data_IF_492365727552
#
_entry.id   IF_492365727552
#
_cell.length_a   1.000
_cell.length_b   1.000
_cell.length_c   1.000
_cell.angle_alpha   90.00
_cell.angle_beta   90.00
_cell.angle_gamma   90.00
#
_symmetry.space_group_name_H-M   'P 1'
#
loop_
_entity.id
_entity.type
_entity.pdbx_description
1 polymer ?
#
# COMPACT_ATOMS: atom_id res chain seq x y z
N UNK A 1 -8.27 -11.91 6.80
CA UNK A 1 -8.94 -12.51 4.78
C UNK A 1 -9.79 -14.06 6.08
N UNK A 2 -11.00 -14.36 5.54
CA UNK A 2 -11.59 -15.63 5.47
C UNK A 2 -11.09 -16.22 4.47
N UNK A 3 -10.61 -15.75 3.00
CA UNK A 3 -10.35 -16.52 1.65
C UNK A 3 -9.52 -17.65 2.12
N UNK A 4 -8.66 -18.02 3.31
CA UNK A 4 -7.91 -19.26 3.20
C UNK A 4 -6.61 -18.54 2.71
N UNK A 5 -6.07 -17.00 2.78
CA UNK A 5 -4.85 -16.92 2.28
C UNK A 5 -3.51 -17.33 3.26
N UNK A 6 -4.11 -16.93 4.61
CA UNK A 6 -3.45 -17.30 5.70
C UNK A 6 -4.14 -18.33 6.25
N UNK A 7 -3.15 -19.33 6.55
CA UNK A 7 -3.17 -20.38 8.11
C UNK A 7 -3.99 -19.39 8.97
N UNK A 8 -4.56 -19.99 9.68
CA UNK A 8 -5.06 -19.52 11.01
C UNK A 8 -4.04 -19.65 12.00
N UNK A 9 -3.51 -20.89 12.36
CA UNK A 9 -2.21 -21.40 12.82
C UNK A 9 -1.39 -20.22 13.28
N UNK A 10 -0.89 -19.30 12.32
CA UNK A 10 -0.38 -18.38 11.91
C UNK A 10 -0.58 -17.17 13.28
N UNK A 11 -1.48 -17.07 13.94
CA UNK A 11 -2.20 -16.27 14.45
C UNK A 11 -1.08 -15.50 15.80
N UNK A 12 -0.64 -17.14 16.43
CA UNK A 12 0.82 -17.13 17.32
C UNK A 12 1.77 -16.14 16.87
N UNK A 13 1.88 -15.52 15.97
CA UNK A 13 3.04 -14.86 15.16
C UNK A 13 2.77 -13.39 15.89
N UNK A 14 1.39 -12.75 15.53
CA UNK A 14 1.15 -11.63 16.33
C UNK A 14 0.72 -11.55 17.81
N UNK A 15 0.19 -12.80 18.40
CA UNK A 15 -0.31 -12.97 20.04
C UNK A 15 1.22 -12.82 20.71
N UNK A 16 2.45 -13.52 19.84
CA UNK A 16 3.68 -14.09 20.71
C UNK A 16 4.13 -12.33 21.13
N UNK A 17 3.95 -11.35 19.51
CA UNK A 17 4.48 -10.03 19.93
C UNK A 17 4.09 -9.61 20.93
N UNK A 18 2.40 -9.77 21.22
CA UNK A 18 1.54 -8.38 22.14
C UNK A 18 1.98 -9.10 23.49
N UNK A 19 1.43 -10.47 23.40
CA UNK A 19 1.46 -11.00 25.09
C UNK A 19 3.16 -11.45 25.85
N UNK A 20 3.91 -11.27 24.97
CA UNK A 20 5.37 -11.73 25.87
C UNK A 20 6.21 -10.08 25.62
N UNK A 21 6.11 -9.48 24.19
CA UNK A 21 6.70 -8.53 24.20
C UNK A 21 6.09 -6.76 24.21
N UNK A 22 4.76 -7.38 24.58
CA UNK A 22 3.96 -5.99 24.90
C UNK A 22 3.74 -5.03 23.56
N UNK A 23 3.81 -5.13 22.50
CA UNK A 23 3.24 -4.52 21.36
C UNK A 23 1.78 -4.51 21.35
N UNK A 24 0.95 -3.22 21.42
CA UNK A 24 -0.17 -3.04 20.97
C UNK A 24 -0.49 -2.78 19.42
N UNK A 25 0.32 -2.93 18.50
CA UNK A 25 0.31 -2.95 17.57
C UNK A 25 1.05 -4.08 16.60
N UNK A 26 0.73 -4.98 16.22
CA UNK A 26 1.97 -5.99 15.37
C UNK A 26 0.90 -6.33 13.95
N UNK A 27 1.89 -5.98 13.20
CA UNK A 27 1.98 -5.95 11.81
C UNK A 27 2.35 -6.50 11.05
N UNK A 28 1.55 -7.57 9.81
CA UNK A 28 2.08 -9.12 9.26
C UNK A 28 2.87 -7.83 7.96
N UNK A 29 4.10 -8.61 6.98
CA UNK A 29 5.29 -8.25 5.59
C UNK A 29 5.59 -9.26 5.45
N UNK A 30 4.17 -9.53 4.30
CA UNK A 30 4.47 -10.16 3.27
C UNK A 30 5.99 -9.90 2.38
N UNK A 31 6.36 -9.03 2.53
CA UNK A 31 7.91 -8.51 2.03
C UNK A 31 8.94 -8.86 2.80
N UNK A 32 8.68 -9.02 4.10
CA UNK A 32 9.70 -9.41 4.88
C UNK A 32 10.85 -10.95 4.33
N UNK A 33 12.14 -10.67 4.57
CA UNK A 33 12.73 -11.70 3.94
C UNK A 33 12.74 -13.40 4.48
N UNK A 34 11.80 -13.50 5.43
CA UNK A 34 11.64 -14.72 6.09
C UNK A 34 10.41 -15.09 5.94
N UNK A 35 9.27 -14.13 4.83
CA UNK A 35 8.12 -14.61 4.86
C UNK A 35 8.17 -15.27 3.61
N UNK A 36 7.18 -16.41 3.62
CA UNK A 36 6.86 -17.23 2.03
C UNK A 36 5.53 -16.62 1.39
N UNK A 37 5.61 -16.04 0.82
CA UNK A 37 4.89 -15.28 -0.26
C UNK A 37 4.84 -16.06 -1.57
N UNK A 38 3.71 -17.26 -1.82
CA UNK A 38 3.28 -17.73 -3.14
C UNK A 38 2.09 -16.88 -4.15
N UNK A 39 2.47 -15.57 -4.55
CA UNK A 39 1.73 -14.75 -5.23
C UNK A 39 2.28 -14.66 -6.83
N UNK A 40 1.50 -14.73 -7.81
CA UNK A 40 2.50 -14.41 -8.92
C UNK A 40 2.50 -12.50 -9.43
N UNK A 41 3.65 -12.07 -9.01
CA UNK A 41 3.77 -10.87 -8.85
C UNK A 41 3.98 -9.75 -9.97
N UNK A 42 3.52 -9.90 -11.09
CA UNK A 42 2.93 -9.31 -12.01
C UNK A 42 1.74 -9.42 -12.94
N UNK A 43 0.89 -9.89 -12.43
CA UNK A 43 -0.83 -10.61 -12.49
C UNK A 43 -1.22 -8.99 -13.79
N UNK A 44 -0.92 -7.95 -13.33
CA UNK A 44 -1.54 -6.71 -13.79
C UNK A 44 -0.91 -6.00 -14.51
N UNK A 45 0.26 -6.43 -15.09
CA UNK A 45 1.26 -5.18 -15.76
C UNK A 45 2.46 -4.57 -14.82
N UNK A 46 3.41 -4.26 -15.97
CA UNK A 46 4.83 -3.73 -15.80
C UNK A 46 4.75 -2.72 -15.11
N UNK A 47 3.48 -1.84 -15.24
CA UNK A 47 3.26 -0.51 -14.38
C UNK A 47 2.62 -0.47 -13.25
N UNK A 48 2.68 -1.64 -12.66
CA UNK A 48 2.54 -1.82 -11.13
C UNK A 48 3.69 -1.41 -10.57
N UNK A 49 5.44 -1.21 -10.83
CA UNK A 49 6.29 -0.55 -10.41
C UNK A 49 5.96 0.92 -10.31
N UNK A 50 5.34 1.56 -11.07
CA UNK A 50 5.55 2.74 -11.50
C UNK A 50 4.46 3.25 -9.96
N UNK A 51 3.44 2.27 -10.42
CA UNK A 51 1.71 2.25 -9.35
C UNK A 51 2.62 2.56 -7.42
N UNK A 52 3.55 0.78 -7.34
CA UNK A 52 4.23 0.89 -6.11
C UNK A 52 5.26 2.36 -5.71
N UNK A 53 5.43 2.93 -6.96
CA UNK A 53 6.67 4.13 -6.52
C UNK A 53 6.04 5.43 -6.24
N UNK A 54 4.86 6.03 -6.66
CA UNK A 54 4.02 6.72 -6.41
C UNK A 54 3.16 6.54 -4.57
N UNK A 55 2.66 5.05 -4.89
CA UNK A 55 2.35 4.74 -3.49
C UNK A 55 3.10 4.96 -1.83
N UNK A 56 4.46 4.19 -2.20
CA UNK A 56 5.92 4.41 -1.25
C UNK A 56 6.21 5.87 -1.33
N UNK A 57 6.17 6.96 -2.18
CA UNK A 57 6.83 8.25 -2.03
C UNK A 57 5.44 8.83 -1.44
N UNK A 58 3.94 9.25 -1.45
CA UNK A 58 3.28 9.69 -0.97
C UNK A 58 3.06 9.04 1.00
N UNK A 59 3.14 7.40 0.85
CA UNK A 59 2.78 6.93 1.95
C UNK A 59 4.66 6.48 2.92
N UNK A 60 5.69 7.58 2.83
CA UNK A 60 6.60 7.52 2.94
C UNK A 60 7.37 7.25 4.38
N UNK A 61 6.26 8.06 5.71
CA UNK A 61 6.23 8.09 6.92
C UNK A 61 5.61 6.05 7.02
N UNK A 62 5.03 5.84 6.37
CA UNK A 62 4.52 4.44 6.58
C UNK A 62 5.42 3.82 6.01
N UNK A 63 6.13 3.91 4.64
CA UNK A 63 7.33 2.63 3.98
C UNK A 63 8.38 2.71 4.92
N UNK A 64 8.91 3.97 5.09
CA UNK A 64 10.40 4.30 5.94
C UNK A 64 10.57 3.71 7.10
N UNK A 65 9.37 3.14 7.94
CA UNK A 65 9.70 1.97 9.18
C UNK A 65 9.55 0.98 8.49
N UNK A 66 9.83 0.10 6.74
CA UNK A 66 9.67 -1.15 6.70
C UNK A 66 8.50 -1.75 6.93
N UNK A 67 7.26 -1.05 6.83
CA UNK A 67 6.25 -1.22 6.70
C UNK A 67 5.96 -1.62 5.12
N UNK A 68 6.57 -2.49 4.46
CA UNK A 68 6.66 -2.85 2.85
C UNK A 68 5.61 -3.05 2.02
N UNK A 69 4.58 -3.04 3.36
CA UNK A 69 2.95 -3.98 2.61
C UNK A 69 1.94 -3.65 3.51
N UNK A 70 1.64 -2.37 3.45
CA UNK A 70 0.77 -2.06 3.72
C UNK A 70 -1.01 -2.49 4.15
N UNK A 71 -1.39 -2.87 2.60
CA UNK A 71 -2.43 -3.90 2.28
C UNK A 71 -2.23 -5.43 2.73
N UNK A 72 -1.44 -6.05 3.49
CA UNK A 72 -1.98 -6.91 4.46
C UNK A 72 -2.44 -7.03 5.59
N UNK A 73 -3.45 -7.68 5.61
CA UNK A 73 -4.59 -7.53 6.44
C UNK A 73 -4.51 -8.28 7.46
N UNK A 74 -3.74 -9.55 8.06
CA UNK A 74 -2.80 -9.86 8.90
C UNK A 74 -2.07 -8.93 10.23
N UNK A 75 -2.94 -8.33 10.83
CA UNK A 75 -2.60 -7.20 12.04
C UNK A 75 -3.26 -7.69 13.20
N UNK A 76 -2.79 -7.10 14.20
CA UNK A 76 -2.96 -7.13 15.40
C UNK A 76 -3.31 -5.55 16.05
N UNK A 77 -4.51 -5.17 16.33
CA UNK A 77 -4.51 -4.03 17.45
C UNK A 77 -4.93 -4.38 18.85
N UNK A 78 -4.23 -3.81 19.91
CA UNK A 78 -5.22 -3.70 21.01
C UNK A 78 -6.54 -3.07 21.25
N UNK A 79 -7.35 -3.48 21.94
CA UNK A 79 -8.36 -3.02 22.04
C UNK A 79 -8.27 -1.04 22.04
N UNK A 80 -7.27 -0.77 23.08
CA UNK A 80 -7.37 1.05 23.54
C UNK A 80 -7.02 1.28 22.11
N UNK A 81 -5.94 0.79 21.26
CA UNK A 81 -5.83 1.46 19.92
C UNK A 81 -6.61 1.93 19.00
N UNK A 82 -7.17 0.43 18.75
CA UNK A 82 -8.84 0.50 17.87
C UNK A 82 -9.69 1.74 18.13
N UNK A 83 -9.74 1.68 19.68
CA UNK A 83 -10.82 2.37 19.91
C UNK A 83 -10.43 3.61 19.17
N UNK A 84 -9.16 4.33 19.45
CA UNK A 84 -8.69 5.69 18.92
C UNK A 84 -8.85 5.58 17.50
N UNK A 85 -8.71 4.60 16.75
CA UNK A 85 -8.55 4.26 15.23
C UNK A 85 -10.01 4.27 15.09
N UNK A 86 -10.75 3.68 15.53
CA UNK A 86 -12.45 4.21 15.09
C UNK A 86 -12.76 5.27 15.63
N UNK A 87 -12.47 6.09 16.20
CA UNK A 87 -13.11 7.45 16.72
C UNK A 87 -13.01 8.30 15.36
N UNK A 88 -12.55 8.25 14.58
CA UNK A 88 -12.65 9.03 13.16
C UNK A 88 -11.87 8.37 12.29
N UNK A 89 -12.55 7.28 11.17
CA UNK A 89 -12.10 6.50 10.13
C UNK A 89 -12.36 7.42 9.29
N UNK A 90 -10.82 7.59 8.29
CA UNK A 90 -10.84 8.59 7.10
C UNK A 90 -11.61 8.05 6.04
N UNK A 91 -11.24 6.71 5.64
CA UNK A 91 -11.70 5.99 4.63
C UNK A 91 -12.25 4.53 5.28
N UNK A 92 -13.22 3.83 4.12
CA UNK A 92 -14.40 2.69 4.34
C UNK A 92 -13.85 1.32 3.86
N UNK A 93 -12.67 1.96 2.81
CA UNK A 93 -13.21 0.82 1.36
C UNK A 93 -11.82 0.16 2.01
N UNK A 94 -11.43 -0.36 0.58
CA UNK A 94 -9.93 -1.22 0.61
C UNK A 94 -8.89 -0.92 1.02
N UNK A 95 -8.76 1.16 1.13
CA UNK A 95 -7.32 1.57 1.84
C UNK A 95 -7.53 1.61 3.08
N UNK A 96 -8.77 1.16 3.99
CA UNK A 96 -8.32 1.19 5.63
C UNK A 96 -7.73 0.95 6.50
N UNK A 97 -6.33 -0.32 5.87
CA UNK A 97 -5.55 -0.71 6.13
C UNK A 97 -4.09 0.54 6.42
N UNK A 98 -4.44 1.25 5.24
CA UNK A 98 -3.17 2.32 5.50
C UNK A 98 -3.89 3.77 6.25
N UNK A 99 -5.27 3.89 6.87
CA UNK A 99 -5.72 4.58 7.57
C UNK A 99 -5.51 3.76 8.98
N UNK A 100 -5.48 2.85 9.34
CA UNK A 100 -5.52 2.07 10.42
C UNK A 100 -3.98 2.43 10.82
N UNK A 101 -2.77 1.83 10.03
CA UNK A 101 -1.48 2.53 10.14
C UNK A 101 -1.14 3.90 10.34
N UNK A 102 -1.60 4.77 9.16
CA UNK A 102 -1.69 5.84 9.72
C UNK A 102 -1.93 6.75 11.05
N UNK A 103 -3.19 6.35 11.58
CA UNK A 103 -3.71 6.24 12.84
C UNK A 103 -2.71 6.12 14.16
N UNK A 104 -2.49 4.87 13.99
CA UNK A 104 -1.14 4.47 14.41
C UNK A 104 0.33 5.08 14.65
N UNK A 105 0.59 5.42 13.82
CA UNK A 105 1.66 6.36 13.24
C UNK A 105 1.67 7.79 13.83
N UNK A 106 0.08 8.69 13.87
CA UNK A 106 -0.11 9.56 14.40
C UNK A 106 -0.15 9.65 15.89
N UNK A 107 -0.52 8.54 16.44
CA UNK A 107 -0.30 8.16 17.82
C UNK A 107 0.65 7.91 18.91
N UNK A 108 2.15 7.72 17.76
CA UNK A 108 3.24 7.41 18.22
C UNK A 108 3.41 6.30 18.65
N UNK A 109 2.18 5.45 18.53
CA UNK A 109 2.17 3.75 19.10
C UNK A 109 3.53 2.94 18.93
N UNK A 110 3.67 2.17 19.78
CA UNK A 110 4.90 1.20 19.31
C UNK A 110 4.21 0.32 18.83
N UNK A 111 5.20 -0.74 17.45
CA UNK A 111 4.57 -1.42 16.68
C UNK A 111 5.38 -2.25 16.48
N UNK A 112 5.15 -3.67 16.42
CA UNK A 112 6.13 -4.93 15.56
C UNK A 112 5.54 -5.08 14.44
N UNK A 113 7.06 -5.45 13.42
CA UNK A 113 6.35 -6.46 12.49
C UNK A 113 6.86 -8.16 12.29
N UNK A 114 6.03 -8.54 11.89
CA UNK A 114 6.17 -10.17 11.90
C UNK A 114 6.42 -10.87 10.32
N UNK A 115 6.93 -11.35 9.99
CA UNK A 115 7.00 -12.71 8.83
C UNK A 115 5.82 -13.33 8.94
N UNK A 116 5.32 -13.72 7.69
CA UNK A 116 4.35 -14.96 7.80
C UNK A 116 3.99 -15.48 6.39
N UNK A 117 3.76 -16.29 6.04
CA UNK A 117 3.30 -17.09 4.73
C UNK A 117 1.59 -17.05 4.31
N UNK A 118 1.70 -16.55 3.00
CA UNK A 118 0.97 -16.46 2.26
C UNK A 118 0.48 -16.81 1.48
N UNK A 119 -0.22 -17.29 0.76
CA UNK A 119 -0.50 -18.59 -0.08
C UNK A 119 -2.03 -17.62 -1.13
N UNK A 120 -1.41 -17.09 -1.81
CA UNK A 120 -2.55 -16.55 -2.69
C UNK A 120 -3.39 -17.33 -3.76
N UNK A 121 -4.92 -17.20 -3.47
CA UNK A 121 -5.82 -18.08 -4.32
C UNK A 121 -6.14 -16.97 -5.56
N UNK A 122 -5.07 -16.81 -7.11
CA UNK A 122 -6.37 -15.82 -7.79
C UNK A 122 -7.61 -16.06 -7.89
N UNK A 123 -8.46 -17.14 -7.76
CA UNK A 123 -9.66 -17.75 -8.09
C UNK A 123 -10.68 -17.00 -7.03
N UNK A 124 -10.09 -16.77 -5.79
CA UNK A 124 -10.85 -16.51 -4.84
C UNK A 124 -10.42 -15.32 -4.74
N UNK A 125 -9.56 -14.42 -5.44
CA UNK A 125 -9.17 -13.31 -4.88
C UNK A 125 -10.68 -12.03 -5.50
N UNK A 126 -10.85 -10.72 -4.40
CA UNK A 126 -11.76 -9.74 -4.69
C UNK A 126 -11.48 -8.75 -5.81
N UNK A 127 -10.01 -8.65 -5.78
CA UNK A 127 -9.46 -7.82 -6.93
C UNK A 127 -10.43 -7.96 -8.27
N UNK A 128 -9.98 -9.63 -8.71
CA UNK A 128 -11.14 -9.86 -9.95
C UNK A 128 -12.65 -9.23 -10.10
N UNK A 129 -13.01 -8.94 -9.37
CA UNK A 129 -14.64 -8.90 -9.24
C UNK A 129 -14.86 -7.41 -9.26
N UNK A 130 -13.50 -6.36 -8.33
CA UNK A 130 -13.43 -5.33 -8.75
C UNK A 130 -12.73 -4.69 -9.96
N UNK A 131 -11.96 -5.13 -10.19
CA UNK A 131 -10.98 -5.18 -11.25
C UNK A 131 -9.78 -4.10 -10.54
N UNK A 132 -8.29 -4.46 -11.28
CA UNK A 132 -7.42 -4.51 -10.55
C UNK A 132 -6.76 -2.64 -10.62
N UNK A 133 -7.36 -1.81 -11.71
CA UNK A 133 -7.02 -0.45 -11.37
C UNK A 133 -8.32 -0.02 -10.78
N UNK A 134 -9.45 -0.08 -10.43
CA UNK A 134 -9.92 0.73 -9.65
C UNK A 134 -9.61 0.02 -7.89
N UNK A 135 -9.56 -1.29 -7.69
CA UNK A 135 -8.15 -1.19 -6.14
C UNK A 135 -7.24 -0.78 -6.59
N UNK A 136 -6.72 -0.57 -7.09
CA UNK A 136 -5.28 0.94 -7.02
C UNK A 136 -5.95 2.20 -6.90
N UNK A 137 -6.83 2.59 -7.46
CA UNK A 137 -7.22 3.99 -7.41
C UNK A 137 -7.84 4.02 -6.23
N UNK A 138 -7.81 3.28 -5.16
CA UNK A 138 -9.09 3.31 -4.09
C UNK A 138 -7.85 3.28 -3.16
N UNK A 139 -6.28 2.76 -3.62
CA UNK A 139 -5.63 2.60 -2.56
C UNK A 139 -4.84 3.56 -2.44
N UNK A 140 -4.48 4.10 -3.81
CA UNK A 140 -3.47 5.16 -3.91
C UNK A 140 -4.84 6.65 -3.59
N UNK A 141 -5.78 6.95 -3.56
CA UNK A 141 -6.43 8.23 -3.30
C UNK A 141 -6.94 7.67 -1.60
N UNK A 142 -7.40 6.39 -1.41
CA UNK A 142 -7.34 6.46 -0.02
C UNK A 142 -5.81 6.33 1.11
N UNK A 143 -5.08 6.25 0.47
CA UNK A 143 -3.64 6.95 1.26
C UNK A 143 -3.38 8.11 1.44
N UNK A 144 -3.81 8.47 0.03
CA UNK A 144 -3.43 10.49 0.12
C UNK A 144 -5.05 10.50 1.57
N UNK A 145 -6.07 10.39 1.20
CA UNK A 145 -7.07 10.82 2.10
C UNK A 145 -6.34 10.78 4.08
N UNK A 146 -5.97 9.02 4.37
CA UNK A 146 -5.53 8.80 5.47
C UNK A 146 -4.75 9.65 6.38
N UNK A 147 -2.89 10.03 5.18
CA UNK A 147 -1.81 10.60 5.98
C UNK A 147 -2.33 11.94 5.88
N UNK A 148 -3.34 12.35 5.18
CA UNK A 148 -3.78 14.00 5.40
C UNK A 148 -5.01 14.21 6.56
N UNK A 149 -5.67 12.99 6.68
CA UNK A 149 -6.74 13.05 8.25
C UNK A 149 -6.00 12.77 9.30
N UNK A 150 -5.16 11.77 8.94
CA UNK A 150 -4.35 11.16 10.12
C UNK A 150 -3.00 12.73 10.27
N UNK A 151 -3.02 13.62 9.82
CA UNK A 151 -1.42 14.52 9.99
C UNK A 151 -0.11 13.72 10.08
N UNK A 152 -0.26 12.77 9.61
CA UNK A 152 1.15 12.22 9.17
C UNK A 152 1.97 12.86 8.39
N UNK A 153 3.47 13.11 8.30
CA UNK A 153 4.34 13.16 7.03
C UNK A 153 4.16 12.53 5.79
N UNK A 154 4.03 13.31 5.22
CA UNK A 154 3.84 12.42 3.92
C UNK A 154 4.75 13.53 2.70
N UNK A 155 4.44 12.84 1.57
CA UNK A 155 4.64 13.92 0.36
C UNK A 155 4.13 14.69 -0.20
N UNK A 156 3.58 15.88 -0.21
CA UNK A 156 2.73 16.28 -0.63
C UNK A 156 2.70 16.72 -2.13
N UNK A 157 3.84 17.11 -2.83
CA UNK A 157 3.76 16.71 -4.19
C UNK A 157 3.17 15.89 -4.85
N UNK A 158 3.30 14.72 -4.62
CA UNK A 158 3.14 13.27 -4.38
C UNK A 158 1.96 13.22 -4.87
N UNK A 159 1.53 13.57 -3.52
CA UNK A 159 -0.20 13.98 -3.38
C UNK A 159 -1.36 14.66 -4.00
N UNK A 160 -0.65 15.76 -4.39
CA UNK A 160 -1.09 16.35 -5.53
C UNK A 160 -0.82 16.01 -7.33
N UNK A 161 -0.06 15.27 -7.48
CA UNK A 161 0.42 14.80 -8.39
C UNK A 161 -0.71 13.55 -8.95
N UNK A 162 -0.81 13.09 -7.71
CA UNK A 162 -2.28 11.94 -7.70
C UNK A 162 -3.57 12.29 -7.78
N UNK A 163 -3.43 14.11 -7.19
CA UNK A 163 -4.89 14.54 -7.15
C UNK A 163 -5.27 15.13 -8.33
N UNK A 164 -4.42 15.72 -9.00
CA UNK A 164 -4.58 16.41 -10.77
C UNK A 164 -4.49 15.57 -11.83
N UNK A 165 -3.97 14.40 -12.06
CA UNK A 165 -3.42 13.74 -12.92
C UNK A 165 -4.48 12.25 -12.63
N UNK A 166 -4.66 11.62 -11.72
CA UNK A 166 -5.62 10.57 -11.81
C UNK A 166 -7.18 10.82 -10.97
N UNK A 167 -7.92 10.84 -12.08
CA UNK A 167 -9.06 11.11 -11.86
C UNK A 167 -10.25 10.17 -11.32
N UNK A 168 -9.81 8.68 -12.26
CA UNK A 168 -10.26 7.95 -12.50
C UNK A 168 -9.28 6.15 -12.55
N UNK A 169 -9.54 5.19 -12.22
CA UNK A 169 -9.24 3.71 -12.53
C UNK A 169 -8.85 3.63 -14.53
N UNK A 170 -9.65 4.39 -14.98
CA UNK A 170 -9.52 4.57 -16.69
C UNK A 170 -7.96 5.55 -16.66
N UNK A 171 -7.28 6.01 -15.78
CA UNK A 171 -6.32 7.05 -15.70
C UNK A 171 -4.77 6.08 -15.70
N UNK A 172 -5.15 5.48 -14.78
CA UNK A 172 -3.93 4.15 -14.49
C UNK A 172 -4.10 3.07 -15.24
N UNK A 173 -5.14 3.35 -16.03
CA UNK A 173 -5.48 1.77 -17.06
C UNK A 173 -4.30 2.42 -18.42
N UNK A 174 -4.03 3.41 -18.26
CA UNK A 174 -3.20 4.17 -19.47
C UNK A 174 -1.99 3.79 -19.05
N UNK A 175 -1.38 3.35 -18.03
CA UNK A 175 0.33 3.59 -16.97
C UNK A 175 -0.01 1.85 -17.09
N UNK A 176 -0.66 1.04 -16.69
CA UNK A 176 -0.39 0.02 -15.94
C UNK A 176 0.40 -1.32 -17.00
N UNK A 177 0.19 -0.87 -18.34
CA UNK A 177 1.27 -1.81 -19.78
C UNK A 177 2.51 -1.07 -19.69
N UNK A 178 2.59 0.35 -19.21
CA UNK A 178 4.22 0.72 -19.59
C UNK A 178 5.07 1.12 -17.78
N UNK A 179 6.38 1.09 -18.44
CA UNK A 179 7.02 1.46 -17.35
C UNK A 179 7.93 2.66 -17.52
N UNK A 180 8.36 3.66 -16.75
CA UNK A 180 9.28 4.49 -17.02
C UNK A 180 11.01 4.37 -16.91
N UNK A 181 11.11 4.56 -17.76
CA UNK A 181 12.58 4.76 -17.92
C UNK A 181 13.52 4.88 -16.56
N UNK A 182 13.67 5.67 -15.68
CA UNK A 182 13.65 5.71 -14.57
C UNK A 182 13.90 4.29 -13.25
N UNK A 183 12.61 4.07 -13.87
CA UNK A 183 12.39 2.77 -12.52
C UNK A 183 12.31 1.56 -13.59
N UNK A 184 12.98 1.48 -14.82
CA UNK A 184 13.59 0.04 -15.37
C UNK A 184 14.66 -0.56 -14.38
N UNK A 185 15.60 -0.19 -13.93
CA UNK A 185 16.61 -0.40 -13.30
C UNK A 185 16.21 -0.38 -11.90
N UNK A 186 15.86 0.17 -11.11
CA UNK A 186 14.81 0.32 -9.77
C UNK A 186 14.77 -0.63 -9.21
N UNK A 187 15.25 -1.35 -7.66
CA UNK A 187 14.55 -2.49 -6.90
C UNK A 187 13.89 -2.02 -6.06
N UNK A 188 12.95 -3.31 -5.63
CA UNK A 188 12.23 -2.85 -4.47
C UNK A 188 12.34 -1.86 -3.61
N UNK A 189 13.83 -1.88 -3.22
CA UNK A 189 14.24 -0.66 -1.88
C UNK A 189 14.08 0.59 -2.68
N UNK A 190 14.60 0.37 -3.84
CA UNK A 190 14.32 2.44 -4.37
C UNK A 190 13.27 2.93 -4.32
N UNK A 191 12.06 2.12 -4.92
CA UNK A 191 10.61 2.79 -4.45
C UNK A 191 10.17 3.33 -3.68
N UNK A 192 9.80 4.67 -4.37
CA UNK A 192 9.10 5.73 -2.99
C UNK A 192 10.03 6.99 -2.97
N UNK A 193 11.41 6.48 -3.47
CA UNK A 193 12.33 7.31 -3.34
C UNK A 193 12.61 8.97 -4.41
N UNK A 194 12.02 10.24 -3.89
CA UNK A 194 11.98 11.48 -5.23
C UNK A 194 13.49 11.46 -6.22
N UNK A 195 14.49 10.70 -5.15
CA UNK A 195 15.55 11.06 -6.11
C UNK A 195 16.11 10.06 -7.54
N UNK A 196 15.43 8.85 -7.18
CA UNK A 196 14.89 7.73 -8.20
C UNK A 196 14.13 8.77 -9.21
N UNK A 197 13.13 8.59 -9.20
CA UNK A 197 12.13 9.76 -10.04
C UNK A 197 11.22 10.44 -9.28
N UNK A 198 10.88 11.90 -9.29
CA UNK A 198 10.47 12.63 -8.49
C UNK A 198 9.36 12.88 -8.69
N UNK A 199 8.35 13.69 -8.56
CA UNK A 199 7.02 13.99 -8.13
C UNK A 199 6.59 14.72 -9.39
N UNK A 200 7.60 15.38 -10.00
CA UNK A 200 7.40 16.17 -11.27
C UNK A 200 7.71 15.76 -12.75
N UNK A 201 8.93 14.68 -12.85
CA UNK A 201 8.62 13.98 -13.12
C UNK A 201 8.01 12.33 -13.74
N UNK A 202 7.36 11.97 -12.71
CA UNK A 202 5.98 11.26 -12.81
C UNK A 202 4.84 12.01 -12.96
N UNK A 203 4.54 13.29 -12.91
CA UNK A 203 3.35 13.71 -13.53
C UNK A 203 3.46 14.35 -15.11
N UNK A 204 5.21 14.11 -15.51
CA UNK A 204 5.19 14.75 -16.94
C UNK A 204 4.95 13.08 -17.55
N UNK A 205 5.55 11.66 -16.89
CA UNK A 205 4.87 10.80 -17.93
C UNK A 205 3.66 10.22 -17.72
N UNK A 206 3.08 10.62 -16.81
CA UNK A 206 1.43 10.15 -16.75
C UNK A 206 0.52 11.16 -17.45
N UNK A 207 1.37 12.20 -18.01
CA UNK A 207 0.17 13.30 -19.42
C UNK A 207 0.90 12.65 -20.50
N UNK A 208 1.87 12.16 -20.66
CA UNK A 208 2.58 11.60 -21.84
C UNK A 208 1.38 10.46 -21.84
N UNK A 209 1.69 9.12 -21.55
CA UNK A 209 1.13 8.09 -21.07
C UNK A 209 -0.49 8.50 -21.37
N UNK A 210 -1.50 9.16 -21.04
CA UNK A 210 -2.85 9.16 -21.06
C UNK A 210 -3.00 10.20 -22.37
N UNK A 211 -1.80 10.86 -22.70
CA UNK A 211 -2.24 11.46 -24.11
C UNK A 211 -2.19 10.13 -24.96
N UNK A 212 -1.20 9.49 -25.30
CA UNK A 212 -0.94 8.24 -26.20
C UNK A 212 -2.43 7.37 -26.22
N UNK A 213 -2.79 7.01 -25.01
CA UNK A 213 -3.75 6.40 -24.71
C UNK A 213 -5.30 7.13 -25.64
N UNK A 214 -5.49 8.03 -25.75
CA UNK A 214 -6.14 8.80 -26.37
C UNK A 214 -6.19 9.23 -28.13
N UNK A 215 -4.81 8.36 -28.50
CA UNK A 215 -4.67 8.50 -29.53
C UNK A 215 -4.70 7.06 -30.32
N UNK A 216 -4.53 5.92 -29.90
CA UNK A 216 -4.50 4.56 -29.77
C UNK A 216 -6.05 4.08 -30.11
#
# INVERSE_FOLDING_TARGET
DADNSVHLGQAGLLLRKHLEEGFKVVLGNRKHKHSVLVKQESRWGIGIKALRHMQRMVGHSIFSRGILDSQAAFKLYHRDVLERILEKPSVYDFSFDSDWIACALAMEEPFAKVPFAFIDSFAESASIVQGPMTTWETLLKGLVTAVRERGVPYNEEMARVLDEHIASSKDLDALINHLPEELEAAEDKDLGDPAVMSPAAMAAWIVERKREAVVA
#
